data_IF_368837048495
#
_entry.id   IF_368837048495
#
_cell.length_a   1.000
_cell.length_b   1.000
_cell.length_c   1.000
_cell.angle_alpha   90.00
_cell.angle_beta   90.00
_cell.angle_gamma   90.00
#
_symmetry.space_group_name_H-M   'P 1'
#
loop_
_entity.id
_entity.type
_entity.pdbx_description
1 polymer ?
#
# COMPACT_ATOMS: atom_id res chain seq x y z
N UNK A 1 60.41 -32.97 0.20
CA UNK A 1 59.36 -32.93 -0.60
C UNK A 1 58.31 -31.93 -0.37
N UNK A 2 58.51 -30.32 -0.91
CA UNK A 2 58.49 -30.16 -2.15
C UNK A 2 56.57 -30.34 -2.40
N UNK A 3 56.16 -28.59 -1.80
CA UNK A 3 55.32 -28.42 -2.55
C UNK A 3 55.09 -28.18 -4.06
N UNK A 4 54.25 -27.99 -5.11
CA UNK A 4 53.29 -26.30 -5.52
C UNK A 4 52.01 -26.93 -5.75
N UNK A 5 51.63 -25.44 -5.44
CA UNK A 5 50.67 -24.91 -6.11
C UNK A 5 49.53 -25.38 -7.21
N UNK A 6 48.07 -24.43 -6.87
CA UNK A 6 47.34 -24.63 -7.96
C UNK A 6 45.88 -23.74 -7.47
N UNK A 7 45.42 -22.73 -8.45
CA UNK A 7 45.18 -21.21 -8.40
C UNK A 7 44.43 -21.18 -8.55
N UNK A 8 43.61 -19.62 -7.66
CA UNK A 8 42.90 -18.75 -8.37
C UNK A 8 41.34 -19.58 -8.79
N UNK A 9 40.06 -19.20 -8.07
CA UNK A 9 38.93 -18.44 -9.29
C UNK A 9 37.99 -17.19 -8.34
N UNK A 10 38.32 -16.28 -9.05
CA UNK A 10 37.82 -15.07 -8.60
C UNK A 10 36.31 -14.75 -9.69
N UNK A 11 35.79 -14.35 -8.97
CA UNK A 11 34.30 -14.42 -9.05
C UNK A 11 33.65 -14.58 -10.70
N UNK A 12 32.64 -15.03 -11.34
CA UNK A 12 31.88 -14.44 -12.69
C UNK A 12 31.07 -13.22 -11.54
N UNK A 13 31.38 -12.02 -12.64
CA UNK A 13 30.31 -11.23 -12.40
C UNK A 13 28.69 -11.55 -12.57
N UNK A 14 28.20 -10.71 -11.74
CA UNK A 14 26.58 -11.33 -12.19
C UNK A 14 26.11 -9.92 -12.71
N UNK A 15 26.09 -9.92 -13.95
CA UNK A 15 25.70 -9.00 -14.37
C UNK A 15 24.07 -8.55 -13.85
N UNK A 16 23.63 -7.63 -13.39
CA UNK A 16 22.52 -6.96 -12.90
C UNK A 16 21.83 -6.98 -14.02
N UNK A 17 20.22 -7.14 -14.14
CA UNK A 17 19.38 -6.88 -15.01
C UNK A 17 19.17 -6.13 -14.34
N UNK A 18 18.76 -4.93 -15.15
CA UNK A 18 18.00 -3.09 -15.10
C UNK A 18 16.77 -4.11 -15.84
N UNK A 19 15.98 -4.86 -14.83
CA UNK A 19 15.02 -4.67 -14.87
C UNK A 19 13.77 -3.03 -15.05
N UNK A 20 14.03 -2.57 -16.08
CA UNK A 20 12.89 -1.80 -16.40
C UNK A 20 11.68 -1.86 -16.59
N UNK A 21 10.78 -1.22 -15.75
CA UNK A 21 9.35 -1.03 -16.38
C UNK A 21 8.53 -2.43 -15.66
N UNK A 22 8.75 -2.77 -14.44
CA UNK A 22 7.39 -3.45 -13.25
C UNK A 22 6.24 -2.40 -13.45
N UNK A 23 5.63 -1.74 -14.41
CA UNK A 23 4.14 -1.30 -14.41
C UNK A 23 3.47 -2.50 -13.80
N UNK A 24 3.56 -2.81 -12.56
CA UNK A 24 1.99 -3.65 -11.98
C UNK A 24 1.07 -3.13 -12.74
N UNK A 25 0.19 -3.96 -13.28
CA UNK A 25 -1.13 -3.46 -13.79
C UNK A 25 -1.61 -3.38 -12.29
N UNK A 26 -2.08 -2.34 -11.98
CA UNK A 26 -3.29 -2.61 -11.09
C UNK A 26 -4.42 -2.72 -11.35
N UNK A 27 -4.79 -4.44 -11.35
CA UNK A 27 -5.65 -4.69 -12.02
C UNK A 27 -7.40 -4.25 -11.74
N UNK A 28 -7.79 -3.20 -11.48
CA UNK A 28 -8.88 -2.36 -10.70
C UNK A 28 -9.61 -2.90 -10.12
N UNK A 29 -9.44 -4.32 -9.84
CA UNK A 29 -10.58 -5.01 -9.55
C UNK A 29 -10.69 -5.39 -7.77
N UNK A 30 -11.52 -5.72 -6.94
CA UNK A 30 -11.85 -5.70 -5.82
C UNK A 30 -10.51 -7.29 -5.24
N UNK A 31 -10.04 -6.62 -4.36
CA UNK A 31 -9.21 -8.17 -3.54
C UNK A 31 -9.54 -8.01 -2.69
N UNK A 32 -9.32 -9.83 -2.07
CA UNK A 32 -9.78 -10.89 -0.84
C UNK A 32 -8.84 -11.45 -0.32
N UNK A 33 -8.51 -11.01 1.09
CA UNK A 33 -6.57 -11.02 1.62
C UNK A 33 -7.27 -11.33 2.67
N UNK A 34 -6.90 -12.72 3.22
CA UNK A 34 -7.00 -13.05 4.48
C UNK A 34 -5.80 -12.82 5.49
N UNK A 35 -5.59 -11.92 6.77
CA UNK A 35 -4.83 -12.61 7.68
C UNK A 35 -4.68 -13.67 8.70
N UNK A 36 -4.28 -14.27 8.78
CA UNK A 36 -3.90 -15.74 9.62
C UNK A 36 -3.03 -15.52 10.89
N UNK A 37 -2.58 -14.26 10.95
CA UNK A 37 -1.59 -13.98 12.59
C UNK A 37 -1.35 -12.48 12.20
N UNK A 38 -0.72 -12.32 13.13
CA UNK A 38 -0.37 -10.83 13.92
C UNK A 38 1.34 -10.81 13.45
N UNK A 39 1.78 -11.38 13.28
CA UNK A 39 3.50 -11.30 12.68
C UNK A 39 3.53 -10.60 10.89
N UNK A 40 4.35 -9.92 10.51
CA UNK A 40 4.48 -9.58 9.68
C UNK A 40 4.15 -10.24 8.36
N UNK A 41 4.63 -11.57 7.91
CA UNK A 41 4.23 -11.95 6.69
C UNK A 41 2.67 -12.62 6.71
N UNK A 42 2.01 -12.31 7.76
CA UNK A 42 0.63 -13.11 8.15
C UNK A 42 -0.38 -11.85 8.58
N UNK A 43 0.07 -10.32 8.58
CA UNK A 43 -0.53 -9.47 8.67
C UNK A 43 -0.63 -8.05 8.07
N UNK A 44 -1.62 -7.70 7.81
CA UNK A 44 -1.69 -6.51 6.57
C UNK A 44 -0.55 -5.56 7.24
N UNK A 45 -0.85 -5.23 8.01
CA UNK A 45 0.77 -4.00 8.74
C UNK A 45 0.36 -2.88 7.79
N UNK A 46 -0.56 -2.31 7.57
CA UNK A 46 -0.47 -0.88 6.66
C UNK A 46 -0.94 0.36 7.24
N UNK A 47 -0.89 1.78 7.49
CA UNK A 47 -1.79 3.00 7.72
C UNK A 47 -2.85 3.18 6.63
N UNK A 48 -3.89 3.81 6.89
CA UNK A 48 -4.92 4.11 6.72
C UNK A 48 -5.31 5.74 6.87
N UNK A 49 -5.66 6.43 5.92
CA UNK A 49 -6.76 7.17 6.35
C UNK A 49 -7.85 7.35 7.12
N UNK A 50 -8.12 7.56 8.27
CA UNK A 50 -9.34 7.68 8.73
C UNK A 50 -10.81 8.09 8.46
N UNK A 51 -10.55 9.27 7.17
CA UNK A 51 -11.78 9.70 7.05
C UNK A 51 -12.32 8.72 5.60
N UNK A 52 -11.21 8.68 4.80
CA UNK A 52 -11.55 7.88 3.33
C UNK A 52 -11.73 5.85 3.69
N UNK A 53 -10.73 5.45 4.62
CA UNK A 53 -10.34 4.10 4.85
C UNK A 53 -9.29 3.47 3.94
N UNK A 54 -8.57 4.65 3.09
CA UNK A 54 -7.64 4.14 1.77
C UNK A 54 -6.28 4.08 2.57
N UNK A 55 -5.34 3.12 2.16
CA UNK A 55 -4.33 2.61 2.81
C UNK A 55 -3.19 3.78 2.16
N UNK A 56 -2.30 4.67 3.15
CA UNK A 56 -1.63 5.31 2.44
C UNK A 56 -0.03 4.80 2.24
N UNK A 57 0.18 3.84 3.53
CA UNK A 57 1.59 3.53 3.62
C UNK A 57 1.48 1.89 4.25
N UNK A 58 2.27 0.79 3.48
CA UNK A 58 2.26 -0.52 3.89
C UNK A 58 3.88 -0.69 4.37
N UNK A 59 3.68 -1.96 5.42
CA UNK A 59 4.91 -2.67 5.88
C UNK A 59 5.57 -3.15 5.24
N UNK A 60 7.17 -3.49 5.33
CA UNK A 60 7.54 -4.12 4.13
C UNK A 60 7.60 -5.84 4.82
N UNK A 61 7.36 -6.49 4.10
CA UNK A 61 6.83 -8.12 3.88
C UNK A 61 5.64 -8.76 4.56
N UNK A 62 4.43 -7.33 4.89
CA UNK A 62 3.20 -7.14 5.42
C UNK A 62 2.26 -8.15 3.77
N UNK A 63 1.22 -8.28 4.26
CA UNK A 63 -0.01 -9.13 3.79
C UNK A 63 -0.03 -7.79 2.92
N UNK A 64 -0.02 -6.43 2.88
CA UNK A 64 -0.50 -5.21 2.16
C UNK A 64 0.37 -4.97 1.15
N UNK A 65 1.88 -5.24 1.36
CA UNK A 65 2.88 -4.41 0.28
C UNK A 65 2.57 -6.08 -0.62
N UNK A 66 2.42 -7.29 -0.36
CA UNK A 66 2.60 -8.85 -1.01
C UNK A 66 1.33 -8.32 -2.07
N UNK A 67 0.18 -7.70 -1.94
CA UNK A 67 -0.88 -8.10 -2.55
C UNK A 67 -1.27 -6.60 -2.88
N UNK A 68 -0.03 -5.80 -3.44
CA UNK A 68 0.20 -4.29 -3.49
C UNK A 68 -1.41 -3.50 -3.16
N UNK A 69 -1.34 -3.27 -1.73
CA UNK A 69 -2.24 -2.62 -1.16
C UNK A 69 -2.65 -1.10 -1.45
N UNK A 70 -1.19 -0.63 -1.71
CA UNK A 70 -1.22 1.02 -2.09
C UNK A 70 -2.46 1.23 -1.99
N UNK A 71 -3.27 2.83 -1.64
CA UNK A 71 -4.23 3.39 -1.94
C UNK A 71 -5.14 2.76 -2.48
N UNK A 72 -5.60 1.50 -1.89
CA UNK A 72 -7.06 0.52 -2.23
C UNK A 72 -7.52 0.86 -0.87
N UNK A 73 -8.94 1.03 -1.25
CA UNK A 73 -10.08 1.15 0.26
C UNK A 73 -10.63 -0.37 0.89
N UNK A 74 -10.84 -0.19 1.84
CA UNK A 74 -10.88 -1.10 2.99
C UNK A 74 -12.47 -1.21 2.84
N UNK A 75 -13.03 -2.46 2.38
CA UNK A 75 -14.57 -2.17 1.36
C UNK A 75 -15.84 -2.99 3.11
N UNK A 76 -14.80 -4.25 2.96
CA UNK A 76 -15.51 -5.30 4.25
C UNK A 76 -14.64 -6.42 4.73
N UNK A 77 -14.81 -6.59 6.24
CA UNK A 77 -14.54 -8.08 6.68
C UNK A 77 -15.05 -8.83 6.92
N UNK A 78 -14.60 -10.12 7.60
CA UNK A 78 -15.13 -10.70 7.99
C UNK A 78 -14.49 -11.95 8.89
N UNK A 79 -15.24 -12.45 9.88
CA UNK A 79 -14.84 -13.44 11.44
C UNK A 79 -15.06 -14.54 10.69
N UNK A 80 -13.39 -15.17 11.30
CA UNK A 80 -14.45 -16.79 11.33
C UNK A 80 -15.70 -16.98 11.69
N UNK A 81 -15.84 -18.30 11.61
CA UNK A 81 -17.42 -18.92 12.21
C UNK A 81 -17.86 -19.10 13.51
N UNK A 82 -16.24 -19.51 14.09
CA UNK A 82 -16.36 -20.03 15.51
C UNK A 82 -15.50 -18.31 16.76
N UNK A 83 -15.46 -18.32 17.40
CA UNK A 83 -15.16 -17.52 18.38
C UNK A 83 -13.40 -17.75 19.02
N UNK A 84 -13.59 -19.71 19.00
CA UNK A 84 -12.67 -19.81 19.59
C UNK A 84 -11.43 -19.92 18.34
N UNK A 85 -11.52 -19.81 17.34
CA UNK A 85 -11.04 -19.62 16.26
C UNK A 85 -9.96 -18.13 16.05
N UNK A 86 -10.78 -17.52 16.96
CA UNK A 86 -10.44 -15.51 17.18
C UNK A 86 -9.50 -15.79 18.39
N UNK A 87 -8.39 -15.10 17.84
CA UNK A 87 -6.91 -14.39 18.64
C UNK A 87 -6.47 -12.83 18.93
N UNK A 88 -6.48 -12.62 19.81
CA UNK A 88 -5.76 -11.66 19.99
C UNK A 88 -4.04 -11.55 19.65
N UNK A 89 -3.78 -10.66 19.84
CA UNK A 89 -2.15 -10.63 20.26
C UNK A 89 -1.46 -11.37 20.70
N UNK A 90 -2.12 -11.08 21.94
CA UNK A 90 -1.03 -12.30 23.26
C UNK A 90 -2.38 -13.37 23.63
N UNK A 91 -3.53 -13.80 23.14
CA UNK A 91 -4.20 -14.13 23.95
C UNK A 91 -5.45 -14.57 22.77
N UNK A 92 -5.86 -16.07 23.11
CA UNK A 92 -7.41 -16.16 22.35
C UNK A 92 -8.19 -15.26 23.17
N UNK A 93 -9.62 -14.71 22.28
CA UNK A 93 -10.38 -13.84 22.26
C UNK A 93 -11.31 -14.29 23.53
N UNK A 94 -10.92 -14.08 24.54
CA UNK A 94 -12.04 -14.02 26.18
C UNK A 94 -13.30 -13.41 26.11
N UNK A 95 -14.27 -13.57 27.08
CA UNK A 95 -15.54 -12.98 27.51
C UNK A 95 -15.41 -11.54 27.60
N UNK A 96 -14.43 -11.52 28.56
CA UNK A 96 -14.04 -10.17 29.14
C UNK A 96 -13.28 -9.06 28.13
N UNK A 97 -13.03 -9.26 26.66
CA UNK A 97 -12.35 -8.49 25.78
C UNK A 97 -13.92 -7.73 25.64
N UNK A 98 -13.56 -6.31 25.21
CA UNK A 98 -14.37 -5.45 24.63
C UNK A 98 -14.93 -5.95 22.71
N UNK A 99 -14.70 -6.50 22.44
CA UNK A 99 -14.85 -6.74 20.90
C UNK A 99 -15.88 -8.08 21.04
N UNK A 100 -15.44 -8.84 22.16
CA UNK A 100 -16.24 -10.44 22.69
C UNK A 100 -17.58 -10.11 22.01
N UNK A 101 -18.76 -9.09 22.33
CA UNK A 101 -19.97 -9.42 21.82
C UNK A 101 -20.16 -8.79 20.15
N UNK A 102 -18.92 -7.96 20.14
CA UNK A 102 -18.95 -7.82 18.53
C UNK A 102 -18.94 -8.42 17.71
N UNK A 103 -17.69 -9.34 18.25
CA UNK A 103 -17.30 -10.57 17.32
C UNK A 103 -18.28 -11.90 17.42
N UNK A 104 -18.80 -11.81 18.89
CA UNK A 104 -19.63 -13.29 19.03
C UNK A 104 -21.19 -12.93 17.94
N UNK A 105 -21.03 -11.63 17.59
CA UNK A 105 -22.83 -10.85 17.18
C UNK A 105 -22.23 -11.51 15.41
N UNK A 106 -21.15 -11.49 14.81
CA UNK A 106 -20.68 -11.02 13.97
C UNK A 106 -20.35 -12.06 13.20
N UNK A 107 -19.97 -13.68 13.47
CA UNK A 107 -19.49 -14.80 13.31
C UNK A 107 -19.79 -14.84 11.99
N UNK A 108 -18.39 -15.68 10.94
CA UNK A 108 -18.87 -15.56 9.64
C UNK A 108 -19.45 -14.65 8.73
N UNK A 109 -20.30 -13.49 9.54
CA UNK A 109 -20.68 -12.71 8.28
C UNK A 109 -19.98 -11.37 7.87
N UNK A 110 -20.20 -11.64 6.69
CA UNK A 110 -19.44 -10.36 6.01
C UNK A 110 -20.32 -8.46 6.35
N UNK A 111 -19.26 -8.02 6.78
CA UNK A 111 -19.36 -6.55 7.26
C UNK A 111 -18.96 -5.55 6.84
N UNK A 112 -19.60 -4.65 6.14
CA UNK A 112 -19.17 -3.43 5.37
C UNK A 112 -18.15 -2.65 6.74
N UNK A 113 -17.41 -2.22 6.10
CA UNK A 113 -16.35 -1.41 7.06
C UNK A 113 -16.68 -0.21 6.96
N UNK A 114 -16.47 0.64 7.86
CA UNK A 114 -16.76 1.63 8.41
C UNK A 114 -15.88 2.33 9.48
N UNK A 115 -15.23 3.71 8.79
CA UNK A 115 -14.44 4.28 9.65
C UNK A 115 -14.88 5.09 10.63
N UNK A 116 -16.10 5.40 11.14
CA UNK A 116 -16.98 6.21 12.33
C UNK A 116 -17.31 4.95 13.39
N UNK A 117 -17.02 3.47 12.67
CA UNK A 117 -17.01 2.87 13.94
C UNK A 117 -15.90 2.29 14.25
N UNK A 118 -15.70 2.57 16.03
CA UNK A 118 -14.41 2.38 16.68
C UNK A 118 -14.76 0.59 16.68
N UNK A 119 -15.31 0.00 16.49
CA UNK A 119 -15.58 -1.56 16.48
C UNK A 119 -14.91 -2.20 15.16
N UNK A 120 -14.72 -1.52 14.24
CA UNK A 120 -14.40 -1.73 12.83
C UNK A 120 -13.14 -1.36 12.70
N UNK A 121 -12.33 0.00 13.42
CA UNK A 121 -10.88 -0.07 13.76
C UNK A 121 -10.60 -1.00 14.30
N UNK A 122 -10.69 -1.32 15.56
CA UNK A 122 -10.13 -2.20 16.54
C UNK A 122 -10.73 -3.57 16.16
N UNK A 123 -11.56 -4.14 15.18
CA UNK A 123 -11.25 -5.22 14.72
C UNK A 123 -10.02 -5.44 13.67
N UNK A 124 -9.91 -4.75 12.62
CA UNK A 124 -8.37 -4.54 12.08
C UNK A 124 -7.43 -4.66 12.12
N UNK A 125 -7.49 -4.58 13.42
CA UNK A 125 -6.21 -3.97 14.43
C UNK A 125 -5.68 -5.27 15.10
N UNK A 126 -7.02 -5.82 16.14
CA UNK A 126 -6.47 -6.59 17.45
C UNK A 126 -6.55 -8.03 16.74
N UNK A 127 -7.81 -8.01 15.76
CA UNK A 127 -8.91 -9.56 15.69
C UNK A 127 -7.96 -10.28 14.46
N UNK A 128 -7.30 -11.67 14.96
CA UNK A 128 -6.95 -12.57 13.69
C UNK A 128 -7.96 -13.98 14.18
N UNK A 129 -7.58 -14.90 13.16
CA UNK A 129 -7.50 -14.58 11.38
C UNK A 129 -8.97 -13.96 11.09
N UNK A 130 -8.67 -12.87 10.38
CA UNK A 130 -9.64 -12.52 9.38
C UNK A 130 -9.46 -11.41 7.95
N UNK A 131 -10.62 -12.35 7.42
CA UNK A 131 -10.30 -11.76 5.88
C UNK A 131 -11.28 -10.61 5.67
N UNK A 132 -10.23 -9.68 4.97
CA UNK A 132 -10.52 -7.75 4.35
C UNK A 132 -10.92 -8.24 3.19
N UNK A 133 -11.74 -8.00 2.69
CA UNK A 133 -11.77 -6.98 1.15
C UNK A 133 -11.47 -5.53 1.19
N UNK A 134 -10.90 -5.19 -0.56
CA UNK A 134 -10.81 -4.15 -0.92
C UNK A 134 -10.75 -4.06 -1.72
N UNK A 135 -11.79 -2.65 -2.12
CA UNK A 135 -11.76 -2.03 -3.20
C UNK A 135 -11.20 -1.37 -4.00
N UNK A 136 -10.71 -1.13 -5.43
CA UNK A 136 -9.41 -0.64 -5.82
C UNK A 136 -9.71 1.35 -6.04
N UNK A 137 -8.63 2.03 -6.04
CA UNK A 137 -9.05 3.51 -5.86
C UNK A 137 -9.97 4.02 -7.55
N UNK A 138 -10.74 4.73 -6.93
CA UNK A 138 -11.32 5.20 -7.94
C UNK A 138 -10.37 5.86 -8.98
N UNK A 139 -10.54 5.51 -10.43
CA UNK A 139 -9.50 5.68 -11.39
C UNK A 139 -9.84 7.52 -11.66
N UNK A 140 -8.72 7.74 -11.76
CA UNK A 140 -8.62 9.17 -12.31
C UNK A 140 -9.71 9.04 -13.58
N UNK A 141 -10.73 9.68 -13.77
CA UNK A 141 -11.48 10.52 -14.58
C UNK A 141 -10.66 11.24 -15.30
N UNK A 142 -10.93 10.83 -16.96
CA UNK A 142 -9.93 11.35 -18.38
C UNK A 142 -10.17 13.12 -17.93
N UNK A 143 -10.99 13.52 -17.40
CA UNK A 143 -10.99 15.17 -16.98
C UNK A 143 -9.66 15.36 -16.32
N UNK A 144 -9.61 14.62 -14.56
CA UNK A 144 -8.68 14.64 -14.10
C UNK A 144 -7.32 14.65 -14.95
N UNK A 145 -7.05 13.78 -15.57
CA UNK A 145 -6.03 13.91 -16.19
C UNK A 145 -5.58 14.55 -17.19
N UNK A 146 -6.53 15.05 -17.89
CA UNK A 146 -6.98 16.51 -18.59
C UNK A 146 -5.89 17.56 -18.28
N UNK A 147 -6.75 17.65 -16.61
CA UNK A 147 -6.32 19.06 -15.84
C UNK A 147 -5.21 18.91 -15.43
N UNK A 148 -4.40 17.75 -15.22
CA UNK A 148 -3.28 17.55 -14.79
C UNK A 148 -2.21 17.71 -15.90
N UNK A 149 -2.36 17.27 -16.88
CA UNK A 149 -1.18 17.29 -18.05
C UNK A 149 -1.42 18.99 -18.72
N UNK A 150 -2.68 19.76 -18.18
CA UNK A 150 -2.81 21.45 -19.24
C UNK A 150 -1.94 21.72 -18.02
N UNK A 151 -2.01 21.72 -16.90
CA UNK A 151 -1.68 21.98 -15.82
C UNK A 151 -0.10 22.15 -16.03
N UNK A 152 0.55 20.84 -16.50
CA UNK A 152 1.97 20.67 -16.60
C UNK A 152 2.81 21.59 -17.65
N UNK A 153 1.42 21.31 -18.89
CA UNK A 153 2.33 22.23 -19.94
C UNK A 153 1.63 23.59 -19.53
N UNK A 154 1.03 24.25 -19.06
CA UNK A 154 1.59 25.78 -18.80
C UNK A 154 2.31 26.04 -17.97
N UNK A 155 2.83 25.08 -17.29
CA UNK A 155 3.97 25.67 -16.16
C UNK A 155 4.98 25.14 -17.07
N UNK A 156 5.35 24.80 -18.18
CA UNK A 156 6.07 24.10 -18.62
C UNK A 156 6.30 25.58 -20.25
N UNK A 157 5.29 26.21 -20.24
CA UNK A 157 5.18 27.05 -21.55
C UNK A 157 5.58 28.71 -20.36
N UNK A 158 4.94 28.82 -18.91
CA UNK A 158 5.11 30.27 -18.32
C UNK A 158 6.95 29.98 -18.25
N UNK A 159 7.38 28.82 -17.96
CA UNK A 159 8.75 28.46 -17.35
C UNK A 159 9.60 28.90 -18.40
N UNK A 160 9.37 28.43 -19.84
CA UNK A 160 9.84 29.36 -21.21
C UNK A 160 10.35 30.84 -21.66
N UNK A 161 8.44 31.24 -21.14
CA UNK A 161 8.31 32.56 -21.29
C UNK A 161 9.36 33.82 -20.48
N UNK A 162 9.64 33.19 -19.28
CA UNK A 162 10.50 33.38 -18.17
C UNK A 162 11.94 33.84 -18.58
N UNK A 163 12.32 32.18 -19.29
CA UNK A 163 13.69 32.22 -19.65
C UNK A 163 14.19 33.21 -20.90
N UNK A 164 13.38 33.16 -21.90
CA UNK A 164 13.36 34.26 -22.99
C UNK A 164 13.29 35.58 -22.34
N UNK A 165 12.54 36.17 -21.53
CA UNK A 165 12.78 37.60 -20.89
C UNK A 165 13.88 37.63 -20.22
N UNK A 166 14.62 36.96 -19.08
CA UNK A 166 15.95 36.92 -18.51
C UNK A 166 17.06 37.39 -19.74
N UNK A 167 16.80 36.27 -21.27
CA UNK A 167 17.41 36.40 -21.90
C UNK A 167 17.74 37.75 -22.59
N UNK A 168 16.48 38.16 -22.86
CA UNK A 168 16.25 39.51 -23.54
C UNK A 168 16.74 40.50 -22.68
N UNK A 169 16.87 40.88 -21.09
CA UNK A 169 17.40 41.60 -20.18
C UNK A 169 18.80 41.54 -20.22
N UNK A 170 19.60 40.30 -20.41
CA UNK A 170 20.47 40.37 -20.25
C UNK A 170 21.46 40.66 -21.36
N UNK A 171 20.92 40.83 -22.80
CA UNK A 171 21.34 40.79 -23.93
C UNK A 171 21.39 42.81 -23.94
N UNK A 172 20.21 43.32 -23.41
CA UNK A 172 20.06 44.71 -23.04
C UNK A 172 21.22 45.39 -22.28
N UNK A 173 21.60 44.69 -21.39
CA UNK A 173 22.68 44.95 -20.29
C UNK A 173 24.04 44.91 -21.27
N UNK A 174 24.29 44.31 -21.54
CA UNK A 174 25.66 43.99 -22.88
C UNK A 174 26.10 45.39 -23.86
N UNK A 175 24.88 45.72 -24.20
CA UNK A 175 24.83 46.67 -25.56
C UNK A 175 24.76 48.41 -24.82
N UNK A 176 24.93 48.34 -23.61
CA UNK A 176 25.23 49.93 -22.87
C UNK A 176 26.65 49.61 -22.52
#
# INVERSE_FOLDING_TARGET
SSRPRSPAHAPPSARLPFGMGCACSQDGRAKTVQATGFDAPENFKFTYDAGAGRITEVAPGGLAEKHALLHFRVRSFKLPRQVAAIKTEVEPLAESHDLFPFAKANLGKELRFDTDKWEHLRTLRELRPLTVSFSPPPRPSTREVERETALLEAALEASREEEDLQRAIQASIRQQ
#
